data_IF_108127881011
#
_entry.id   IF_108127881011
#
_cell.length_a   1.000
_cell.length_b   1.000
_cell.length_c   1.000
_cell.angle_alpha   90.00
_cell.angle_beta   90.00
_cell.angle_gamma   90.00
#
_symmetry.space_group_name_H-M   'P 1'
#
loop_
_entity.id
_entity.type
_entity.pdbx_description
1 polymer ?
#
# COMPACT_ATOMS: atom_id res chain seq x y z
N UNK A 1 -6.75 3.22 -10.21
CA UNK A 1 -5.40 2.65 -9.39
C UNK A 1 -5.18 1.21 -9.66
N UNK A 2 -6.63 0.39 -9.78
CA UNK A 2 -6.59 -0.52 -10.92
C UNK A 2 -6.15 -0.19 -12.49
N UNK A 3 -6.24 0.89 -13.15
CA UNK A 3 -6.21 0.66 -14.30
C UNK A 3 -7.60 0.44 -15.46
N UNK A 4 -8.39 -0.12 -14.26
CA UNK A 4 -9.92 -0.26 -15.40
C UNK A 4 -10.83 0.64 -15.95
N UNK A 5 -10.51 1.73 -15.64
CA UNK A 5 -11.49 3.07 -15.82
C UNK A 5 -12.90 3.22 -15.18
N UNK A 6 -12.53 2.49 -14.27
CA UNK A 6 -13.59 3.36 -12.97
C UNK A 6 -12.69 4.09 -11.87
N UNK A 7 -13.43 4.30 -10.61
CA UNK A 7 -12.55 4.85 -9.75
C UNK A 7 -13.90 4.05 -8.61
N UNK A 8 -13.48 3.38 -7.68
CA UNK A 8 -14.38 1.98 -7.15
C UNK A 8 -13.52 1.70 -6.03
N UNK A 9 -14.76 1.00 -4.79
CA UNK A 9 -13.69 -0.14 -4.37
C UNK A 9 -12.64 -0.42 -4.12
N UNK A 10 -12.36 -1.43 -5.33
CA UNK A 10 -11.35 -2.53 -5.71
C UNK A 10 -9.57 -1.04 -5.95
N UNK A 11 -10.52 0.08 -6.21
CA UNK A 11 -9.12 1.29 -6.37
C UNK A 11 -8.62 1.22 -5.03
N UNK A 12 -9.60 1.31 -3.74
CA UNK A 12 -9.26 1.65 -2.25
C UNK A 12 -8.44 0.24 -1.85
N UNK A 13 -8.94 -0.59 -2.25
CA UNK A 13 -8.91 -2.41 -1.48
C UNK A 13 -7.54 -2.18 -2.17
N UNK A 14 -6.94 -1.47 -3.50
CA UNK A 14 -5.59 -1.99 -4.10
C UNK A 14 -4.65 -0.56 -3.77
N UNK A 15 -4.95 0.40 -3.31
CA UNK A 15 -4.33 1.67 -2.46
C UNK A 15 -3.51 1.47 -0.93
N UNK A 16 -4.68 0.74 -0.31
CA UNK A 16 -4.45 0.07 0.91
C UNK A 16 -3.35 -1.14 1.22
N UNK A 17 -3.90 -2.03 0.72
CA UNK A 17 -2.90 -3.42 0.04
C UNK A 17 -1.88 -3.64 -0.48
N UNK A 18 -1.79 -3.21 -1.78
CA UNK A 18 -0.94 -2.48 -2.60
C UNK A 18 0.01 -1.71 -2.48
N UNK A 19 -0.51 -0.64 -2.62
CA UNK A 19 0.51 0.84 -2.54
C UNK A 19 1.18 0.95 -1.49
N UNK A 20 0.12 0.94 -0.50
CA UNK A 20 0.16 1.41 0.81
C UNK A 20 0.92 0.35 1.57
N UNK A 21 0.61 -1.18 0.90
CA UNK A 21 1.09 -2.30 1.93
C UNK A 21 0.59 -1.91 3.51
N UNK A 22 -0.63 -1.46 4.19
CA UNK A 22 -0.67 -1.29 5.20
C UNK A 22 -2.55 -1.84 5.53
N UNK A 23 -3.30 -2.38 6.47
CA UNK A 23 -4.78 -2.13 6.50
C UNK A 23 -5.45 -1.49 6.89
N UNK A 24 -6.71 -1.67 6.48
CA UNK A 24 -8.02 -1.19 6.98
C UNK A 24 -7.83 -1.20 8.67
N UNK A 25 -8.08 0.69 8.53
CA UNK A 25 -7.84 0.61 10.48
C UNK A 25 -6.58 1.59 10.93
N UNK A 26 -5.65 1.59 10.26
CA UNK A 26 -4.66 1.81 10.27
C UNK A 26 -4.62 3.42 10.04
N UNK A 27 -4.72 4.63 11.09
CA UNK A 27 -5.35 6.02 11.12
C UNK A 27 -3.81 6.42 10.79
N UNK A 28 -2.30 6.66 10.83
CA UNK A 28 -1.40 7.27 10.63
C UNK A 28 -0.42 7.08 10.08
N UNK A 29 -0.62 5.81 9.34
CA UNK A 29 -0.32 5.01 8.07
C UNK A 29 1.53 4.73 8.60
N UNK A 30 1.09 3.95 9.65
CA UNK A 30 2.71 3.41 9.95
C UNK A 30 2.77 1.72 9.74
N UNK A 31 1.42 0.80 9.10
CA UNK A 31 1.50 -0.15 8.48
C UNK A 31 1.05 -0.65 9.64
N UNK A 32 0.56 -1.12 10.64
CA UNK A 32 -0.02 -1.43 11.98
C UNK A 32 -1.49 -0.98 11.98
N UNK A 33 -2.24 -1.69 12.20
CA UNK A 33 -3.70 -1.52 12.88
C UNK A 33 -3.78 -1.93 14.20
N UNK A 34 -3.63 -0.91 15.15
CA UNK A 34 -3.79 -1.29 16.78
C UNK A 34 -4.80 -0.23 17.76
N UNK A 35 -4.86 -0.44 18.78
CA UNK A 35 -5.31 0.42 19.82
C UNK A 35 -4.99 2.07 19.64
N UNK A 36 -3.39 2.85 19.21
CA UNK A 36 -3.24 3.92 19.30
C UNK A 36 -4.15 4.79 18.04
N UNK A 37 -4.35 3.69 16.51
CA UNK A 37 -5.46 4.53 15.73
C UNK A 37 -6.53 4.98 16.00
N UNK A 38 -7.47 3.72 16.69
CA UNK A 38 -8.52 3.93 17.67
C UNK A 38 -8.32 4.98 18.24
N UNK A 39 -7.22 5.14 19.65
CA UNK A 39 -7.35 6.55 20.28
C UNK A 39 -7.34 7.59 19.25
N UNK A 40 -6.67 7.47 18.19
CA UNK A 40 -6.06 8.33 17.20
C UNK A 40 -7.66 9.37 16.90
N UNK A 41 -8.42 8.15 15.75
CA UNK A 41 -9.96 8.53 15.37
C UNK A 41 -10.53 8.88 16.57
N UNK A 42 -10.79 8.48 17.28
CA UNK A 42 -11.62 8.82 18.51
C UNK A 42 -11.67 10.21 18.98
N UNK A 43 -9.91 10.55 19.26
CA UNK A 43 -9.66 12.19 19.43
C UNK A 43 -10.57 13.20 19.20
N UNK A 44 -9.82 12.67 17.53
CA UNK A 44 -10.50 13.37 16.81
C UNK A 44 -12.40 13.93 16.70
N UNK A 45 -13.39 13.45 17.33
CA UNK A 45 -14.69 13.42 17.93
C UNK A 45 -15.76 13.06 16.98
N UNK A 46 -15.43 12.76 15.69
CA UNK A 46 -16.34 12.64 14.03
C UNK A 46 -16.67 11.37 14.52
N UNK A 47 -16.80 10.33 15.23
CA UNK A 47 -17.23 9.38 14.95
C UNK A 47 -19.00 9.82 15.48
N UNK A 48 -20.06 9.19 14.38
CA UNK A 48 -20.89 9.25 14.24
C UNK A 48 -21.44 10.68 14.71
N UNK A 49 -21.40 11.93 14.40
CA UNK A 49 -21.02 13.51 15.05
C UNK A 49 -22.27 13.64 14.33
N UNK A 50 -22.70 13.45 13.08
CA UNK A 50 -23.71 13.91 11.41
C UNK A 50 -23.04 15.35 11.36
N UNK A 51 -21.85 15.81 10.96
CA UNK A 51 -21.00 16.83 10.40
C UNK A 51 -20.97 16.58 9.30
N UNK A 52 -21.46 16.39 8.62
CA UNK A 52 -21.27 15.56 6.86
C UNK A 52 -19.79 16.73 6.41
N UNK A 53 -19.25 15.42 6.36
CA UNK A 53 -17.91 15.66 4.89
C UNK A 53 -16.54 16.49 6.04
N UNK A 54 -17.07 15.88 7.23
CA UNK A 54 -15.49 16.22 8.25
C UNK A 54 -14.69 15.48 8.07
N UNK A 55 -14.57 13.90 7.94
CA UNK A 55 -13.81 12.78 7.52
C UNK A 55 -12.85 12.76 7.08
N UNK A 56 -11.82 12.09 7.12
CA UNK A 56 -10.55 11.59 6.64
C UNK A 56 -10.04 10.62 7.10
N UNK A 57 -9.31 9.69 6.67
CA UNK A 57 -8.31 8.82 6.57
C UNK A 57 -7.72 8.58 8.29
N UNK A 58 -7.12 9.47 8.35
CA UNK A 58 -6.46 10.12 9.75
C UNK A 58 -7.78 10.18 10.77
N UNK A 59 -8.81 10.33 10.63
CA UNK A 59 -10.23 10.62 11.70
C UNK A 59 -11.18 9.23 11.48
N UNK A 60 -10.77 8.43 10.65
CA UNK A 60 -11.66 7.22 10.65
C UNK A 60 -12.51 7.14 9.62
N UNK A 61 -12.52 7.92 8.10
CA UNK A 61 -13.15 7.62 7.35
C UNK A 61 -12.22 6.44 6.53
N UNK A 62 -12.40 5.14 6.56
CA UNK A 62 -11.94 4.49 6.18
C UNK A 62 -12.54 3.96 4.56
N UNK A 63 -13.79 4.09 4.69
CA UNK A 63 -14.71 3.72 3.51
C UNK A 63 -14.67 4.69 2.46
N UNK A 64 -14.44 5.62 2.92
CA UNK A 64 -14.07 7.02 1.90
C UNK A 64 -15.27 8.01 1.09
N UNK A 65 -16.53 7.84 2.30
CA UNK A 65 -17.95 8.48 1.89
C UNK A 65 -17.62 9.95 2.69
N UNK A 66 -16.93 10.00 3.35
CA UNK A 66 -16.41 11.13 4.25
C UNK A 66 -17.42 11.73 5.56
N UNK A 67 -17.92 10.48 5.87
CA UNK A 67 -17.95 10.01 7.06
C UNK A 67 -17.31 9.19 8.44
N UNK A 68 -16.81 9.38 9.62
CA UNK A 68 -16.47 8.51 10.76
C UNK A 68 -17.48 7.82 11.32
N UNK A 69 -18.19 6.55 10.54
CA UNK A 69 -19.40 6.21 10.96
C UNK A 69 -18.54 4.28 11.11
N UNK A 70 -19.85 3.66 12.05
CA UNK A 70 -19.85 2.00 12.42
C UNK A 70 -19.39 1.15 11.18
N UNK A 71 -19.72 1.95 10.11
CA UNK A 71 -19.72 0.89 8.75
C UNK A 71 -17.94 0.96 8.47
N UNK A 72 -16.99 1.99 8.78
CA UNK A 72 -15.70 2.21 8.62
C UNK A 72 -14.83 0.99 9.35
N UNK A 73 -15.86 0.85 11.01
CA UNK A 73 -14.81 0.31 11.53
C UNK A 73 -15.33 -1.13 11.14
N UNK A 74 -16.76 -1.65 11.01
CA UNK A 74 -16.67 -3.03 10.29
C UNK A 74 -16.18 -3.22 8.72
N UNK A 75 -15.23 -1.75 8.08
CA UNK A 75 -14.43 -2.06 7.12
C UNK A 75 -12.91 -2.53 7.45
N UNK A 76 -12.52 -1.91 8.68
CA UNK A 76 -11.53 -2.15 9.44
C UNK A 76 -11.19 -3.44 10.12
N UNK A 77 -12.38 -3.75 10.88
CA UNK A 77 -11.89 -5.28 11.66
C UNK A 77 -12.41 -6.46 10.41
N UNK A 78 -13.07 -6.17 9.02
CA UNK A 78 -13.39 -7.57 8.11
C UNK A 78 -12.12 -7.20 7.36
N UNK A 79 -11.75 -6.26 7.21
CA UNK A 79 -9.45 -6.62 6.77
C UNK A 79 -9.12 -7.88 7.35
N UNK A 80 -9.22 -7.47 9.56
CA UNK A 80 -8.92 -8.68 10.40
C UNK A 80 -7.26 -8.00 10.39
N UNK A 81 -6.63 -7.17 10.40
CA UNK A 81 -5.28 -6.61 10.66
C UNK A 81 -5.16 -6.02 11.98
N UNK A 82 -6.36 -6.25 12.92
CA UNK A 82 -6.22 -5.76 14.13
C UNK A 82 -5.38 -6.65 15.24
N UNK A 83 -3.91 -5.53 15.80
CA UNK A 83 -2.96 -6.31 16.46
C UNK A 83 -1.70 -7.85 15.95
N UNK A 84 -2.29 -7.56 14.37
CA UNK A 84 -1.50 -8.57 13.77
C UNK A 84 0.26 -7.72 13.71
N UNK A 85 0.30 -6.54 14.43
CA UNK A 85 2.16 -6.01 13.46
C UNK A 85 1.50 -5.24 12.16
N UNK A 86 2.81 -4.58 12.16
CA UNK A 86 2.83 -3.93 10.67
C UNK A 86 3.14 -4.91 9.47
N UNK A 87 2.48 -4.36 8.67
CA UNK A 87 2.19 -5.15 7.50
C UNK A 87 3.56 -4.63 6.97
N UNK A 88 4.70 -5.48 6.51
CA UNK A 88 5.97 -5.16 6.19
C UNK A 88 5.91 -4.05 5.19
N UNK A 89 6.62 -3.22 4.89
CA UNK A 89 6.90 -2.62 3.29
C UNK A 89 8.02 -3.58 2.65
N UNK A 90 7.51 -4.20 1.24
CA UNK A 90 7.90 -4.77 0.88
C UNK A 90 9.52 -3.96 0.01
N UNK A 91 10.35 -3.50 0.95
CA UNK A 91 11.70 -2.61 0.57
C UNK A 91 11.93 -3.58 -0.77
N UNK A 92 11.69 -3.02 -1.99
CA UNK A 92 12.42 -3.47 -3.07
C UNK A 92 13.53 -4.32 -2.83
N UNK A 93 13.93 -5.45 -3.15
CA UNK A 93 15.48 -6.12 -3.28
C UNK A 93 15.96 -5.94 -4.36
N UNK A 94 17.16 -5.31 -3.96
CA UNK A 94 17.77 -5.16 -5.21
C UNK A 94 18.23 -6.10 -6.13
N UNK A 95 17.87 -6.20 -7.15
CA UNK A 95 17.96 -7.73 -7.84
C UNK A 95 19.55 -7.67 -7.84
N UNK A 96 20.39 -8.78 -7.54
CA UNK A 96 21.81 -9.20 -7.63
C UNK A 96 21.48 -9.03 -9.19
N UNK A 97 22.73 -8.70 -9.68
CA UNK A 97 22.96 -9.55 -10.97
C UNK A 97 22.50 -8.94 -12.25
N UNK A 98 21.97 -7.67 -12.46
CA UNK A 98 21.94 -7.05 -13.76
C UNK A 98 22.83 -7.16 -14.37
N UNK A 99 24.19 -6.94 -14.38
CA UNK A 99 25.16 -6.07 -15.36
C UNK A 99 26.52 -7.72 -15.77
N UNK A 100 26.29 -9.06 -15.23
CA UNK A 100 26.71 -10.42 -15.80
C UNK A 100 26.84 -10.46 -16.83
N UNK A 101 25.89 -10.92 -17.54
CA UNK A 101 25.46 -11.21 -18.73
C UNK A 101 25.75 -10.20 -19.86
N UNK A 102 26.45 -8.78 -19.43
CA UNK A 102 25.81 -7.87 -20.49
C UNK A 102 27.35 -7.80 -20.45
N UNK A 103 28.52 -7.99 -19.63
CA UNK A 103 29.73 -7.86 -20.01
C UNK A 103 30.28 -9.29 -20.22
N UNK A 104 29.75 -10.35 -20.35
CA UNK A 104 30.18 -11.62 -21.30
C UNK A 104 29.42 -11.69 -22.29
N UNK A 105 28.42 -11.29 -23.23
CA UNK A 105 28.20 -11.26 -24.49
C UNK A 105 28.98 -10.22 -24.98
N UNK A 106 29.76 -9.09 -24.36
CA UNK A 106 30.45 -8.53 -24.90
C UNK A 106 31.95 -8.80 -25.49
N UNK A 107 32.37 -9.53 -24.63
CA UNK A 107 34.07 -10.25 -24.64
C UNK A 107 33.76 -11.41 -25.85
N UNK A 108 32.55 -12.52 -26.17
CA UNK A 108 32.36 -13.56 -26.82
C UNK A 108 32.20 -12.34 -28.83
N UNK A 109 31.41 -11.24 -28.69
CA UNK A 109 31.61 -10.64 -30.13
C UNK A 109 32.63 -10.10 -30.46
N UNK A 110 33.67 -9.93 -29.87
CA UNK A 110 34.80 -8.90 -30.00
C UNK A 110 35.72 -10.56 -30.15
N UNK A 111 35.24 -11.86 -29.49
CA UNK A 111 36.53 -12.74 -30.24
C UNK A 111 36.29 -13.45 -31.44
N UNK A 112 34.46 -13.41 -31.45
CA UNK A 112 34.20 -13.65 -32.81
C UNK A 112 34.30 -12.85 -34.21
N UNK A 113 34.64 -11.32 -34.07
CA UNK A 113 35.38 -11.12 -35.34
C UNK A 113 36.50 -10.95 -35.81
N UNK A 114 37.66 -11.45 -34.62
CA UNK A 114 38.79 -11.54 -34.89
C UNK A 114 39.44 -13.35 -35.62
N UNK A 115 38.61 -13.63 -35.47
CA UNK A 115 38.76 -15.57 -36.15
C UNK A 115 38.24 -14.92 -37.97
N UNK A 116 37.38 -13.79 -38.03
CA UNK A 116 37.35 -13.97 -39.57
C UNK A 116 38.29 -13.27 -40.25
N UNK A 117 38.94 -13.15 -39.81
CA UNK A 117 40.35 -11.67 -40.80
C UNK A 117 41.47 -12.57 -40.38
N UNK A 118 41.51 -13.69 -41.43
CA UNK A 118 43.08 -14.79 -41.58
C UNK A 118 42.73 -15.01 -43.28
#
# INVERSE_FOLDING_TARGET
VTNDGTFNNEDRDFWVTKIKQTYFGDADLDGEFNSADLINVFQAGEYEDHVVGNSTWSTGDWNGDGEFTTSDLVIAFQDGGYDRGPRGVVTAVPEPTGLFPLFMSALGVVARTRRIAI
#
